data_IF_295923453640
#
_entry.id   IF_295923453640
#
_cell.length_a   1.000
_cell.length_b   1.000
_cell.length_c   1.000
_cell.angle_alpha   90.00
_cell.angle_beta   90.00
_cell.angle_gamma   90.00
#
_symmetry.space_group_name_H-M   'P 1'
#
loop_
_entity.id
_entity.type
_entity.pdbx_description
1 polymer ?
#
# COMPACT_ATOMS: atom_id res chain seq x y z
N UNK A 1 13.19 1.09 37.21
CA UNK A 1 12.95 0.42 36.30
C UNK A 1 11.41 0.90 36.24
N UNK A 2 11.17 2.01 35.34
CA UNK A 2 9.89 2.35 34.91
C UNK A 2 9.17 1.29 34.31
N UNK A 3 7.65 1.81 34.34
CA UNK A 3 6.82 0.19 34.03
C UNK A 3 6.26 0.57 32.41
N UNK A 4 7.24 -0.49 31.12
CA UNK A 4 7.22 -0.76 30.16
C UNK A 4 5.68 -0.18 29.15
N UNK A 5 5.12 0.81 28.45
CA UNK A 5 4.43 0.99 27.59
C UNK A 5 3.91 -0.67 27.39
N UNK A 6 2.46 -0.74 27.32
CA UNK A 6 1.99 -2.34 26.80
C UNK A 6 1.88 -1.86 25.03
N UNK A 7 1.94 -2.75 24.16
CA UNK A 7 2.01 -2.90 23.05
C UNK A 7 3.07 -2.63 21.67
N UNK A 8 4.38 -2.22 22.04
CA UNK A 8 5.27 -1.88 20.55
C UNK A 8 5.95 -3.91 20.29
N UNK A 9 5.28 -4.54 19.54
CA UNK A 9 5.63 -5.45 18.92
C UNK A 9 7.08 -4.72 18.01
N UNK A 10 8.30 -4.95 17.83
CA UNK A 10 9.01 -4.84 17.19
C UNK A 10 8.18 -5.71 15.45
N UNK A 11 8.17 -4.62 15.01
CA UNK A 11 6.85 -5.40 13.41
C UNK A 11 9.13 -5.85 12.70
N UNK A 12 8.34 -7.09 13.04
CA UNK A 12 10.04 -7.84 12.18
C UNK A 12 9.95 -7.16 10.70
N UNK A 13 11.09 -6.85 10.78
CA UNK A 13 11.11 -6.78 8.69
C UNK A 13 10.77 -7.79 8.01
N UNK A 14 10.51 -7.17 6.82
CA UNK A 14 9.42 -7.70 5.74
C UNK A 14 11.12 -8.15 4.98
N UNK A 15 10.62 -9.55 4.72
CA UNK A 15 11.79 -10.70 4.60
C UNK A 15 11.55 -9.94 2.83
N UNK A 16 13.24 -9.92 2.68
CA UNK A 16 12.96 -9.04 1.23
C UNK A 16 13.12 -7.90 1.02
N UNK A 17 12.42 -7.41 1.79
CA UNK A 17 13.11 -5.68 1.76
C UNK A 17 14.00 -4.68 2.49
N UNK A 18 14.48 -4.36 1.45
CA UNK A 18 15.85 -3.53 2.17
C UNK A 18 15.57 -2.41 3.12
N UNK A 19 14.40 -1.86 2.70
CA UNK A 19 14.47 -0.05 3.10
C UNK A 19 12.57 -0.16 3.09
N UNK A 20 12.01 0.34 4.17
CA UNK A 20 10.70 0.78 4.18
C UNK A 20 10.62 2.42 4.27
N UNK A 21 10.03 3.29 3.21
CA UNK A 21 9.69 4.22 3.39
C UNK A 21 7.89 5.15 3.87
N UNK A 22 7.76 5.00 5.10
CA UNK A 22 6.40 5.71 4.90
C UNK A 22 6.10 7.23 4.34
N UNK A 23 5.29 6.89 3.61
CA UNK A 23 4.80 8.63 3.13
C UNK A 23 2.95 8.75 3.86
N UNK A 24 3.07 9.62 4.77
CA UNK A 24 2.15 10.11 5.15
C UNK A 24 1.72 11.39 5.38
N UNK A 25 0.30 11.62 5.94
CA UNK A 25 -0.23 13.37 5.55
C UNK A 25 -1.35 13.10 6.62
N UNK A 26 -1.22 14.50 7.50
CA UNK A 26 -2.25 14.76 8.34
C UNK A 26 -3.37 15.16 7.84
N UNK A 27 -3.61 15.78 6.63
CA UNK A 27 -4.94 16.51 5.78
C UNK A 27 -4.86 15.82 4.51
N UNK A 28 -6.06 15.61 3.72
CA UNK A 28 -6.75 15.04 2.75
C UNK A 28 -6.37 16.01 1.79
N UNK A 29 -5.70 15.80 0.49
CA UNK A 29 -5.42 16.76 -1.01
C UNK A 29 -4.30 17.67 -0.72
N UNK A 30 -3.33 17.10 0.32
CA UNK A 30 -2.05 17.55 0.24
C UNK A 30 -0.82 17.34 -0.56
N UNK A 31 -1.38 16.17 -1.69
CA UNK A 31 -0.76 15.15 -2.58
C UNK A 31 0.14 14.06 -1.94
N UNK A 32 -0.39 13.64 -0.98
CA UNK A 32 0.64 12.34 -0.29
C UNK A 32 0.62 11.23 -1.63
N UNK A 33 -0.62 11.31 -1.85
CA UNK A 33 -0.29 9.83 -3.21
C UNK A 33 0.53 10.07 -4.20
N UNK A 34 0.68 11.69 -5.01
CA UNK A 34 1.68 12.69 -5.86
C UNK A 34 3.09 12.02 -5.51
N UNK A 35 3.37 12.14 -4.31
CA UNK A 35 4.77 11.88 -3.73
C UNK A 35 4.80 10.46 -3.34
N UNK A 36 4.16 9.89 -2.91
CA UNK A 36 4.33 8.47 -3.06
C UNK A 36 4.71 7.41 -4.22
N UNK A 37 3.61 7.68 -4.99
CA UNK A 37 3.75 7.40 -6.70
C UNK A 37 5.38 7.83 -7.43
N UNK A 38 5.41 9.21 -7.06
CA UNK A 38 6.42 9.52 -8.31
C UNK A 38 7.61 9.33 -7.62
N UNK A 39 8.13 8.90 -5.99
CA UNK A 39 8.99 8.58 -5.53
C UNK A 39 9.42 6.95 -5.75
N UNK A 40 8.35 6.33 -5.61
CA UNK A 40 8.50 5.27 -6.24
C UNK A 40 8.79 4.53 -7.78
N UNK A 41 8.71 5.65 -8.56
CA UNK A 41 8.61 5.79 -10.01
C UNK A 41 10.18 5.81 -10.43
N UNK A 42 10.57 6.89 -9.69
CA UNK A 42 12.03 7.72 -9.15
C UNK A 42 12.61 6.87 -9.42
N UNK A 43 12.84 5.81 -8.18
CA UNK A 43 13.59 4.52 -7.37
C UNK A 43 13.53 3.51 -8.69
N UNK A 44 12.65 2.84 -9.29
CA UNK A 44 12.62 2.38 -10.45
C UNK A 44 13.31 2.36 -11.54
N UNK A 45 13.34 4.08 -12.10
CA UNK A 45 13.91 4.44 -13.02
C UNK A 45 15.60 4.45 -12.65
N UNK A 46 15.81 4.37 -11.47
CA UNK A 46 17.02 4.27 -10.92
C UNK A 46 17.99 2.96 -10.76
N UNK A 47 17.16 2.02 -11.20
CA UNK A 47 17.43 0.58 -11.21
C UNK A 47 16.99 -0.50 -9.81
N UNK A 48 16.16 0.14 -9.23
CA UNK A 48 16.08 -0.77 -7.88
C UNK A 48 14.57 -1.24 -8.10
N UNK A 49 14.48 -2.34 -7.06
CA UNK A 49 13.62 -3.33 -6.87
C UNK A 49 12.62 -2.38 -6.28
N UNK A 50 11.16 -1.82 -6.60
CA UNK A 50 10.72 -0.98 -5.91
C UNK A 50 8.85 -2.12 -5.81
N UNK A 51 8.58 -1.57 -4.32
CA UNK A 51 6.74 -1.92 -4.17
C UNK A 51 6.29 -0.78 -3.88
N UNK A 52 5.18 -0.35 -3.91
CA UNK A 52 4.47 0.44 -3.73
C UNK A 52 2.98 -0.13 -3.14
N UNK A 53 2.93 -0.13 -1.71
CA UNK A 53 1.85 -0.46 -1.22
C UNK A 53 0.87 0.94 -0.61
N UNK A 54 -0.36 0.99 -1.13
CA UNK A 54 -1.49 2.07 -0.82
C UNK A 54 -2.78 1.33 0.31
N UNK A 55 -2.71 1.78 1.53
CA UNK A 55 -3.69 1.37 2.62
C UNK A 55 -4.53 2.51 2.40
N UNK A 56 -4.87 3.38 1.18
CA UNK A 56 -5.87 4.38 1.83
C UNK A 56 -7.51 3.84 0.97
N UNK A 57 -8.25 3.51 1.87
CA UNK A 57 -9.14 3.11 1.29
C UNK A 57 -10.47 3.63 0.83
N UNK A 58 -10.07 5.26 0.80
CA UNK A 58 -11.15 6.44 0.72
C UNK A 58 -10.51 6.62 -0.96
N UNK A 59 -10.16 6.58 -1.58
CA UNK A 59 -9.20 6.92 -2.83
C UNK A 59 -8.73 5.89 -4.08
N UNK A 60 -9.07 6.07 -4.95
CA UNK A 60 -8.48 5.01 -6.27
C UNK A 60 -7.39 5.97 -6.83
N UNK A 61 -6.89 6.89 -5.92
CA UNK A 61 -5.84 7.73 -6.47
C UNK A 61 -4.36 7.23 -7.18
N UNK A 62 -3.73 6.04 -5.94
CA UNK A 62 -2.77 5.50 -7.25
C UNK A 62 -2.86 4.07 -8.01
N UNK A 63 -4.14 3.65 -8.00
CA UNK A 63 -4.35 2.74 -9.47
C UNK A 63 -4.70 4.05 -10.36
N UNK A 64 -5.33 4.97 -10.28
CA UNK A 64 -5.76 5.77 -11.58
C UNK A 64 -3.99 6.75 -11.93
N UNK A 65 -3.16 6.97 -10.98
CA UNK A 65 -2.02 7.90 -11.14
C UNK A 65 -1.07 6.94 -11.47
N UNK A 66 -1.45 5.47 -11.72
CA UNK A 66 -0.51 4.34 -12.33
C UNK A 66 -0.52 3.95 -12.71
N UNK A 67 -1.83 4.59 -13.64
CA UNK A 67 -2.64 3.70 -15.07
C UNK A 67 -3.40 2.44 -15.02
N UNK A 68 -3.29 2.11 -13.64
CA UNK A 68 -3.75 0.60 -14.08
C UNK A 68 -5.18 0.18 -13.69
N UNK A 69 -5.70 -0.36 -14.65
CA UNK A 69 -7.21 -0.61 -14.57
C UNK A 69 -7.68 -1.78 -14.42
N UNK A 70 -6.82 -2.87 -14.10
CA UNK A 70 -7.07 -4.44 -13.96
C UNK A 70 -7.18 -4.58 -12.36
N UNK A 71 -7.98 -6.01 -12.25
CA UNK A 71 -8.14 -6.54 -10.97
C UNK A 71 -7.40 -7.22 -10.59
N UNK A 72 -6.39 -6.97 -9.42
CA UNK A 72 -5.26 -8.36 -8.81
C UNK A 72 -5.79 -9.14 -8.96
N UNK A 73 -5.17 -10.58 -9.53
CA UNK A 73 -5.60 -11.97 -9.14
C UNK A 73 -5.51 -12.70 -7.93
N UNK A 74 -5.97 -13.49 -7.04
CA UNK A 74 -5.47 -14.39 -6.28
C UNK A 74 -4.72 -15.55 -6.94
N UNK A 75 -3.65 -15.37 -6.42
CA UNK A 75 -2.83 -17.22 -6.47
C UNK A 75 -2.21 -17.39 -5.13
N UNK A 76 -3.44 -19.24 -4.93
CA UNK A 76 -3.64 -19.50 -3.82
C UNK A 76 -4.36 -18.32 -2.65
N UNK A 77 -3.41 -18.14 -1.67
CA UNK A 77 -3.66 -17.41 -0.40
C UNK A 77 -2.73 -16.38 -0.45
N UNK A 78 -2.36 -15.79 -2.04
CA UNK A 78 -1.31 -14.53 -1.66
C UNK A 78 -2.35 -13.61 -3.03
N UNK A 79 -2.15 -12.16 -2.99
CA UNK A 79 -2.56 -11.43 -4.17
C UNK A 79 -1.60 -11.14 -5.06
N UNK A 80 -1.41 -11.46 -5.89
CA UNK A 80 -0.30 -11.13 -7.39
C UNK A 80 -0.20 -9.49 -7.31
N UNK A 81 0.42 -8.62 -6.88
CA UNK A 81 0.89 -7.24 -7.45
C UNK A 81 0.88 -7.16 -8.75
N UNK A 82 0.02 -6.00 -9.14
CA UNK A 82 0.12 -5.36 -10.45
C UNK A 82 0.92 -4.71 -10.82
N UNK A 83 1.76 -4.49 -12.31
CA UNK A 83 2.84 -3.99 -12.33
C UNK A 83 2.72 -2.52 -13.40
N UNK A 84 3.44 -1.41 -12.94
CA UNK A 84 2.89 -0.15 -13.97
C UNK A 84 4.75 0.19 -13.74
N UNK A 85 5.12 1.29 -14.21
CA UNK A 85 6.56 1.81 -14.37
C UNK A 85 7.46 1.40 -14.13
N UNK A 86 7.45 -0.09 -13.95
CA UNK A 86 8.44 -0.79 -13.10
C UNK A 86 8.53 -0.68 -11.87
N UNK A 87 7.24 -0.78 -11.31
CA UNK A 87 7.24 -0.81 -9.83
C UNK A 87 5.37 -1.56 -9.69
N UNK A 88 6.25 -2.48 -8.81
CA UNK A 88 5.09 -3.68 -8.58
C UNK A 88 4.36 -2.81 -7.25
N UNK A 89 2.46 -2.50 -7.80
CA UNK A 89 1.41 -2.33 -6.86
C UNK A 89 0.57 -2.65 -6.42
N UNK A 90 0.31 -2.61 -4.91
CA UNK A 90 -0.59 -3.10 -4.40
C UNK A 90 -1.32 -1.65 -4.04
N UNK A 91 -2.69 -2.03 -4.13
CA UNK A 91 -3.86 -0.90 -3.83
C UNK A 91 -5.31 -1.25 -2.81
N UNK A 92 -5.86 -0.40 -1.79
CA UNK A 92 -6.69 -0.65 -1.45
C UNK A 92 -7.96 -0.47 -2.49
N UNK A 93 -7.43 0.91 -3.31
CA UNK A 93 -8.29 0.98 -4.22
C UNK A 93 -8.58 -0.29 -5.23
N UNK A 94 -7.87 -1.15 -5.51
CA UNK A 94 -7.83 -2.14 -6.42
C UNK A 94 -9.49 -3.42 -6.03
N UNK A 95 -9.43 -3.59 -5.03
CA UNK A 95 -9.75 -3.90 -4.24
C UNK A 95 -11.78 -3.15 -3.77
N UNK A 96 -11.68 -2.44 -4.46
CA UNK A 96 -12.81 -1.64 -4.07
C UNK A 96 -14.05 -1.75 -5.18
N UNK A 97 -15.09 -2.50 -5.48
CA UNK A 97 -16.12 -2.93 -6.24
C UNK A 97 -16.90 -1.25 -6.69
N UNK A 98 -16.42 0.10 -6.58
CA UNK A 98 -17.33 1.14 -7.06
C UNK A 98 -17.98 1.58 -5.46
N UNK A 99 -19.22 2.18 -6.25
CA UNK A 99 -20.23 2.88 -4.51
C UNK A 99 -20.21 2.02 -3.89
N UNK A 100 -20.47 0.81 -3.43
CA UNK A 100 -20.82 -0.17 -2.47
C UNK A 100 -20.19 0.38 -1.08
N UNK A 101 -20.70 1.05 0.20
CA UNK A 101 -19.67 0.65 1.16
C UNK A 101 -19.38 -0.94 1.92
N UNK A 102 -17.89 -0.80 1.42
CA UNK A 102 -17.56 -2.07 2.19
C UNK A 102 -17.45 -2.12 3.67
N UNK A 103 -18.25 -2.78 4.14
CA UNK A 103 -18.27 -3.06 5.69
C UNK A 103 -17.36 -3.52 6.31
N UNK A 104 -15.82 -2.94 6.52
CA UNK A 104 -15.11 -3.29 6.70
C UNK A 104 -14.93 -3.55 8.41
N UNK A 105 -15.50 -4.71 9.29
CA UNK A 105 -15.38 -4.98 10.68
C UNK A 105 -13.98 -5.10 11.60
N UNK A 106 -13.64 -4.67 12.61
CA UNK A 106 -12.21 -4.01 13.09
C UNK A 106 -11.26 -5.53 12.47
N UNK A 107 -11.77 -6.56 12.93
CA UNK A 107 -10.86 -8.25 12.94
C UNK A 107 -10.41 -7.58 10.93
N UNK A 108 -10.94 -7.47 10.11
CA UNK A 108 -10.68 -7.40 8.86
C UNK A 108 -9.68 -6.62 8.16
N UNK A 109 -9.39 -5.24 8.98
CA UNK A 109 -8.37 -4.39 8.57
C UNK A 109 -7.15 -5.06 9.67
N UNK A 110 -7.33 -6.00 10.28
CA UNK A 110 -5.88 -6.38 10.35
C UNK A 110 -5.96 -7.89 9.59
N UNK A 111 -6.33 -8.35 9.23
CA UNK A 111 -6.10 -9.63 8.05
C UNK A 111 -5.20 -8.94 7.03
N UNK A 112 -5.71 -7.58 6.26
CA UNK A 112 -5.48 -6.84 5.29
C UNK A 112 -3.72 -6.71 5.05
N UNK A 113 -3.35 -6.55 6.25
CA UNK A 113 -2.02 -6.10 5.83
C UNK A 113 -1.34 -6.62 7.52
N UNK A 114 -0.71 -8.27 6.75
CA UNK A 114 0.04 -8.64 7.65
C UNK A 114 1.31 -9.24 7.06
#
# INVERSE_FOLDING_TARGET
>A
MGPQAPGEHPKLPIPGVQNIIAVGSGKGGVGKSTIAVNLAISLAKLGHAVGLLDADVYGPNVPLMMGVRETPHAIGQRIQPLEAHGVRVMSMGFLNPGDKPLVWRGPMLNSVIQ
#
